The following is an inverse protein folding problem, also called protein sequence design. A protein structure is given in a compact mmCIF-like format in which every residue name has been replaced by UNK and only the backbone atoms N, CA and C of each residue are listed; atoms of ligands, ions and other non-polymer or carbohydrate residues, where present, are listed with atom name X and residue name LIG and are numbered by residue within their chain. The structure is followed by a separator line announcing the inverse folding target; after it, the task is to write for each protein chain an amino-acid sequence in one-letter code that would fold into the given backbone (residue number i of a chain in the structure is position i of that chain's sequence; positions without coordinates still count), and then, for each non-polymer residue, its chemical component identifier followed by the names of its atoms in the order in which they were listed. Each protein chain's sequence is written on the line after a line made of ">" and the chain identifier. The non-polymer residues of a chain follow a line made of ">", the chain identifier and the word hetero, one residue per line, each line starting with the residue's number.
data_IF_768333804307
#
_entry.id   IF_768333804307
#
_cell.length_a   1.000
_cell.length_b   1.000
_cell.length_c   1.000
_cell.angle_alpha   90.00
_cell.angle_beta   90.00
_cell.angle_gamma   90.00
#
_symmetry.space_group_name_H-M   'P 1'
#
loop_
_entity.id
_entity.type
_entity.pdbx_description
1 polymer ?
#
# COMPACT_ATOMS: atom_id res chain seq x y z
N UNK A 1 51.30 17.80 26.79
CA UNK A 1 51.87 16.63 26.04
C UNK A 1 50.58 16.00 25.80
N UNK A 2 51.06 15.24 24.55
CA UNK A 2 50.25 13.68 24.11
C UNK A 2 49.78 13.28 25.00
N UNK A 3 48.35 12.10 25.26
CA UNK A 3 48.34 11.08 26.05
C UNK A 3 48.88 10.31 25.22
N UNK A 4 49.09 9.22 26.56
CA UNK A 4 49.36 7.80 25.91
C UNK A 4 48.78 7.01 24.91
N UNK A 5 47.61 7.27 24.93
CA UNK A 5 46.42 7.47 23.67
C UNK A 5 46.94 7.77 22.34
N UNK A 6 47.19 9.11 22.46
CA UNK A 6 47.53 9.91 21.23
C UNK A 6 48.63 9.90 20.76
N UNK A 7 49.40 9.16 21.31
CA UNK A 7 50.58 8.52 20.66
C UNK A 7 50.48 7.11 20.31
N UNK A 8 49.54 6.32 20.77
CA UNK A 8 49.11 4.65 20.03
C UNK A 8 48.60 5.25 18.77
N UNK A 9 47.69 5.98 19.12
CA UNK A 9 46.57 6.32 17.60
C UNK A 9 47.52 6.76 16.37
N UNK A 10 48.60 7.89 16.84
CA UNK A 10 49.05 7.63 15.60
C UNK A 10 49.95 6.96 14.96
N UNK A 11 50.79 6.05 16.03
CA UNK A 11 51.47 4.59 15.43
C UNK A 11 50.50 3.90 14.46
N UNK A 12 49.40 3.46 15.13
CA UNK A 12 48.67 2.55 14.54
C UNK A 12 47.83 3.49 12.96
N UNK A 13 47.99 4.33 13.10
CA UNK A 13 47.42 5.10 11.94
C UNK A 13 48.75 5.11 10.84
N UNK A 14 50.01 5.52 11.45
CA UNK A 14 51.08 4.77 10.38
C UNK A 14 50.82 3.93 10.05
N UNK A 15 51.16 2.51 10.83
CA UNK A 15 50.96 1.19 10.22
C UNK A 15 49.83 0.81 9.37
N UNK A 16 48.80 1.72 9.35
CA UNK A 16 47.43 1.25 8.63
C UNK A 16 47.84 1.52 7.47
N UNK A 17 48.91 2.58 7.02
CA UNK A 17 49.02 3.33 5.63
C UNK A 17 50.13 2.20 5.16
N UNK A 18 50.69 1.65 5.39
CA UNK A 18 51.29 0.29 4.96
C UNK A 18 50.73 -1.16 4.56
N UNK A 19 49.36 -1.09 5.09
CA UNK A 19 48.28 -2.57 5.19
C UNK A 19 47.93 -3.05 3.83
N UNK A 20 47.72 -2.17 2.83
CA UNK A 20 47.01 -1.98 1.49
C UNK A 20 48.56 -2.65 0.64
N UNK A 21 49.42 -2.29 1.06
CA UNK A 21 50.73 -3.21 0.21
C UNK A 21 51.10 -4.34 0.51
N UNK A 22 51.43 -4.18 2.03
CA UNK A 22 52.27 -5.12 2.34
C UNK A 22 51.41 -6.62 3.32
N UNK A 23 50.13 -6.11 3.79
CA UNK A 23 49.56 -6.99 4.26
C UNK A 23 47.93 -7.56 3.40
N UNK A 24 47.56 -6.62 3.12
CA UNK A 24 46.04 -7.08 2.13
C UNK A 24 46.29 -8.04 1.52
N UNK A 25 46.94 -8.45 0.33
CA UNK A 25 47.64 -9.07 -0.33
C UNK A 25 47.73 -10.64 0.12
N UNK A 26 48.31 -10.61 1.50
CA UNK A 26 48.37 -11.95 2.15
C UNK A 26 46.85 -12.18 2.98
N UNK A 27 46.03 -11.20 2.94
CA UNK A 27 45.03 -11.52 4.19
C UNK A 27 43.95 -11.65 2.92
N UNK A 28 43.87 -11.30 2.07
CA UNK A 28 42.33 -10.99 1.04
C UNK A 28 42.53 -11.97 -0.26
N UNK A 29 43.80 -12.30 -0.58
CA UNK A 29 43.84 -13.19 -1.88
C UNK A 29 43.69 -14.30 -1.71
N UNK A 30 42.96 -15.35 -1.76
CA UNK A 30 42.50 -16.47 -2.40
C UNK A 30 42.23 -16.76 -3.37
N UNK A 31 42.48 -18.00 -4.42
CA UNK A 31 41.83 -18.61 -5.77
C UNK A 31 41.47 -20.09 -5.35
N UNK A 32 40.03 -20.08 -6.18
CA UNK A 32 39.27 -21.31 -5.86
C UNK A 32 38.59 -21.66 -7.03
N UNK A 33 39.12 -22.86 -7.59
CA UNK A 33 38.24 -23.51 -8.86
C UNK A 33 39.01 -23.07 -10.12
N UNK A 34 39.61 -22.06 -10.04
CA UNK A 34 40.18 -21.37 -11.08
C UNK A 34 39.80 -19.70 -11.27
N UNK A 35 38.70 -19.45 -10.17
CA UNK A 35 38.97 -18.01 -10.41
C UNK A 35 39.08 -17.41 -8.58
N UNK A 36 39.78 -16.10 -8.72
CA UNK A 36 40.15 -15.31 -7.54
C UNK A 36 39.16 -14.90 -7.00
N UNK A 37 39.16 -15.43 -5.56
CA UNK A 37 37.88 -14.66 -4.52
C UNK A 37 37.97 -12.95 -4.41
N UNK A 38 37.09 -12.31 -4.19
CA UNK A 38 36.65 -11.08 -3.74
C UNK A 38 37.07 -11.08 -2.40
N UNK A 39 37.81 -10.13 -1.58
CA UNK A 39 38.21 -9.81 -0.04
C UNK A 39 36.79 -10.26 0.54
N UNK A 40 35.45 -9.81 -0.09
CA UNK A 40 33.88 -9.94 1.49
C UNK A 40 34.16 -11.62 1.03
N UNK A 41 34.42 -12.23 0.10
CA UNK A 41 34.23 -13.58 -0.11
C UNK A 41 35.44 -14.60 0.93
N UNK A 42 36.60 -14.02 0.94
CA UNK A 42 37.54 -14.73 1.86
C UNK A 42 36.99 -14.39 3.57
N UNK A 43 37.04 -13.10 3.63
CA UNK A 43 36.47 -12.66 4.90
C UNK A 43 35.09 -12.89 5.64
N UNK A 44 34.17 -13.54 4.51
CA UNK A 44 33.09 -14.38 5.22
C UNK A 44 33.76 -16.14 5.30
N UNK A 45 34.60 -16.89 4.30
CA UNK A 45 34.65 -17.93 4.42
C UNK A 45 35.95 -18.06 5.80
N UNK A 46 36.60 -17.14 6.32
CA UNK A 46 37.53 -17.18 7.02
C UNK A 46 36.40 -16.84 8.46
N UNK A 47 35.75 -16.19 8.67
CA UNK A 47 34.92 -15.70 9.81
C UNK A 47 34.36 -17.48 10.27
N UNK A 48 33.46 -18.09 9.21
CA UNK A 48 32.94 -19.23 9.27
C UNK A 48 33.96 -19.94 9.77
N UNK A 49 35.09 -20.02 9.47
CA UNK A 49 36.47 -21.42 10.27
C UNK A 49 36.80 -20.81 11.71
N UNK A 50 36.61 -19.72 11.83
CA UNK A 50 37.15 -19.22 13.28
C UNK A 50 35.83 -19.21 13.92
N UNK A 51 34.56 -19.03 13.56
CA UNK A 51 33.24 -18.54 15.31
C UNK A 51 32.24 -20.07 14.59
N UNK A 52 32.95 -20.59 13.74
CA UNK A 52 32.25 -21.78 12.93
C UNK A 52 30.38 -21.30 12.47
N UNK A 53 29.07 -22.06 12.61
CA UNK A 53 27.94 -21.93 11.98
C UNK A 53 27.38 -20.51 12.29
N UNK A 54 27.45 -19.79 11.37
CA UNK A 54 27.30 -18.51 11.97
C UNK A 54 25.43 -17.79 10.99
N UNK A 55 25.00 -16.96 11.63
CA UNK A 55 23.79 -16.50 11.09
C UNK A 55 24.15 -15.41 10.07
N UNK A 56 23.11 -14.80 9.46
CA UNK A 56 23.75 -13.99 8.30
C UNK A 56 23.63 -12.86 8.91
N UNK A 57 23.07 -12.52 9.81
CA UNK A 57 22.55 -10.99 10.72
C UNK A 57 24.20 -11.18 11.79
N UNK A 58 24.83 -11.80 12.01
CA UNK A 58 25.70 -12.09 12.92
C UNK A 58 27.01 -11.90 12.13
N UNK A 59 27.07 -12.24 10.46
CA UNK A 59 28.00 -11.89 9.81
C UNK A 59 28.04 -11.10 9.47
N UNK A 60 26.77 -10.30 9.07
CA UNK A 60 26.86 -8.78 8.90
C UNK A 60 27.10 -7.69 9.71
N UNK A 61 27.14 -8.29 10.58
CA UNK A 61 27.35 -7.34 11.97
C UNK A 61 29.05 -7.33 12.12
N UNK A 62 29.31 -8.72 12.55
CA UNK A 62 30.53 -9.28 12.62
C UNK A 62 31.82 -8.23 11.84
N UNK A 63 31.37 -8.54 10.63
CA UNK A 63 32.18 -7.90 9.45
C UNK A 63 31.97 -6.89 9.02
N UNK A 64 30.71 -5.68 9.39
CA UNK A 64 30.17 -4.69 9.11
C UNK A 64 29.84 -4.20 7.52
N UNK A 65 29.10 -4.94 7.29
CA UNK A 65 28.41 -5.72 5.48
C UNK A 65 27.14 -5.53 5.59
N UNK A 66 26.73 -4.31 4.77
CA UNK A 66 25.22 -4.34 4.17
C UNK A 66 24.36 -4.94 4.05
N UNK A 67 23.55 -5.39 4.75
CA UNK A 67 22.38 -6.83 4.27
C UNK A 67 22.50 -7.45 2.80
N UNK A 68 22.38 -5.96 1.67
CA UNK A 68 22.02 -6.39 0.69
C UNK A 68 23.44 -6.89 -0.43
N UNK A 69 24.55 -6.27 0.37
CA UNK A 69 25.98 -6.92 -0.28
C UNK A 69 26.36 -8.22 0.25
N UNK A 70 25.65 -8.80 1.79
CA UNK A 70 25.89 -9.87 2.09
C UNK A 70 25.16 -11.09 1.66
N UNK A 71 24.04 -10.90 1.11
CA UNK A 71 23.18 -12.42 0.30
C UNK A 71 23.55 -12.56 -0.73
N UNK A 72 24.35 -11.46 -1.58
CA UNK A 72 25.25 -11.71 -2.73
C UNK A 72 26.34 -12.36 -2.77
N UNK A 73 27.23 -12.15 -1.53
CA UNK A 73 27.82 -12.73 -1.26
C UNK A 73 27.98 -14.61 -1.02
N UNK A 74 27.15 -14.51 -0.01
CA UNK A 74 26.48 -15.68 0.54
C UNK A 74 26.37 -16.81 -0.63
N UNK A 75 25.53 -16.37 -1.46
CA UNK A 75 24.56 -17.04 -2.42
C UNK A 75 26.27 -17.42 -3.81
N UNK A 76 26.98 -16.14 -4.27
CA UNK A 76 28.27 -16.97 -4.44
C UNK A 76 28.96 -18.23 -4.40
N UNK A 77 29.45 -17.73 -2.51
CA UNK A 77 29.95 -18.80 -2.29
C UNK A 77 29.71 -20.30 -2.09
N UNK A 78 27.61 -19.95 -2.32
CA UNK A 78 27.03 -21.56 -1.70
C UNK A 78 27.02 -21.92 -3.32
N UNK A 79 27.16 -20.86 -4.71
CA UNK A 79 27.72 -21.39 -5.93
C UNK A 79 29.06 -22.40 -5.82
N UNK A 80 29.60 -21.56 -5.49
CA UNK A 80 30.88 -22.43 -5.30
C UNK A 80 31.08 -23.84 -4.81
N UNK A 81 30.19 -23.66 -3.92
CA UNK A 81 30.10 -25.37 -2.81
C UNK A 81 30.86 -25.07 -2.05
N UNK A 82 31.28 -24.04 -1.24
CA UNK A 82 31.88 -23.59 -0.29
C UNK A 82 31.30 -23.59 1.17
N UNK A 83 30.01 -23.14 1.20
CA UNK A 83 28.68 -22.76 2.43
C UNK A 83 28.13 -23.84 1.94
N UNK A 84 27.27 -23.95 2.78
CA UNK A 84 26.08 -24.62 3.06
C UNK A 84 24.90 -23.91 3.87
N UNK A 85 23.57 -24.07 3.99
CA UNK A 85 22.80 -23.79 4.59
C UNK A 85 22.17 -24.79 5.81
N UNK A 86 21.93 -24.46 7.08
CA UNK A 86 20.63 -25.42 7.85
C UNK A 86 20.26 -24.86 8.43
N UNK A 87 18.90 -25.15 8.25
CA UNK A 87 17.47 -24.56 8.94
C UNK A 87 17.57 -24.95 10.37
N UNK A 88 17.25 -23.66 11.28
CA UNK A 88 16.76 -23.80 12.73
C UNK A 88 15.22 -24.34 12.65
N UNK A 89 15.44 -25.76 13.10
CA UNK A 89 13.67 -26.22 13.65
C UNK A 89 12.85 -25.58 14.06
N UNK A 90 13.25 -24.29 15.06
CA UNK A 90 11.89 -23.41 15.78
C UNK A 90 11.88 -22.39 15.09
N UNK A 91 12.29 -21.80 14.08
CA UNK A 91 12.17 -20.71 13.02
C UNK A 91 11.94 -20.84 11.53
N UNK A 92 11.35 -21.14 10.72
CA UNK A 92 11.22 -21.43 9.56
C UNK A 92 12.28 -20.12 8.64
N UNK A 93 11.94 -19.18 9.50
CA UNK A 93 12.95 -18.14 8.43
C UNK A 93 14.20 -17.76 9.14
N UNK A 94 14.62 -18.60 9.77
CA UNK A 94 16.41 -18.47 10.27
C UNK A 94 17.00 -19.57 9.83
N UNK A 95 18.26 -19.17 9.38
CA UNK A 95 18.66 -20.07 9.02
C UNK A 95 20.63 -19.83 9.45
N UNK A 96 21.45 -21.17 9.39
CA UNK A 96 22.64 -20.51 9.75
C UNK A 96 23.06 -21.55 8.45
N UNK A 97 24.30 -20.50 8.48
CA UNK A 97 25.46 -20.49 7.63
C UNK A 97 26.22 -21.27 7.71
N UNK A 98 27.35 -22.53 7.67
CA UNK A 98 28.71 -23.13 7.68
C UNK A 98 29.54 -23.89 6.58
N UNK A 99 30.82 -23.64 6.66
CA UNK A 99 31.47 -24.46 5.51
C UNK A 99 31.20 -25.46 5.47
N UNK A 100 31.27 -26.15 3.98
CA UNK A 100 31.60 -27.12 3.67
C UNK A 100 32.79 -27.75 4.09
N UNK A 101 33.03 -29.28 3.43
CA UNK A 101 34.12 -29.59 3.75
C UNK A 101 35.15 -29.14 2.77
N UNK A 102 34.67 -28.51 1.05
CA UNK A 102 35.67 -27.83 0.17
C UNK A 102 35.55 -26.33 0.88
N UNK A 103 34.51 -25.91 1.56
CA UNK A 103 35.33 -24.87 2.44
C UNK A 103 36.32 -24.40 3.67
N UNK A 104 36.33 -25.40 4.29
CA UNK A 104 37.11 -25.67 5.61
C UNK A 104 38.22 -26.25 5.10
N UNK A 105 38.34 -26.96 4.04
CA UNK A 105 40.00 -26.62 3.15
C UNK A 105 40.57 -25.72 2.62
N UNK A 106 39.52 -25.32 2.07
CA UNK A 106 40.34 -23.57 1.33
C UNK A 106 40.50 -22.62 2.81
N UNK A 107 40.09 -22.45 3.68
CA UNK A 107 40.01 -21.55 4.73
C UNK A 107 41.17 -22.69 5.68
N UNK A 108 41.45 -23.43 5.66
CA UNK A 108 42.69 -23.78 6.38
C UNK A 108 44.26 -23.40 4.95
N UNK A 109 43.92 -23.79 3.74
CA UNK A 109 44.82 -23.36 3.13
C UNK A 109 45.19 -21.76 3.07
N UNK A 110 44.10 -20.92 3.53
CA UNK A 110 44.05 -19.86 3.27
C UNK A 110 44.90 -19.09 4.59
N UNK A 111 44.82 -19.38 5.66
CA UNK A 111 45.09 -19.56 7.20
C UNK A 111 47.08 -19.68 6.96
N UNK A 112 47.33 -21.03 6.32
CA UNK A 112 48.58 -21.26 6.24
C UNK A 112 49.13 -20.50 5.16
N UNK A 113 48.71 -20.42 4.26
CA UNK A 113 49.82 -18.94 3.34
C UNK A 113 49.87 -17.62 3.78
N UNK A 114 48.75 -17.12 4.77
CA UNK A 114 48.83 -16.06 5.54
C UNK A 114 49.97 -16.32 6.55
N UNK A 115 49.97 -17.18 7.21
CA UNK A 115 50.80 -17.46 8.24
C UNK A 115 52.03 -17.28 7.66
N UNK A 116 52.64 -18.22 6.63
CA UNK A 116 53.58 -18.48 6.05
C UNK A 116 53.92 -16.60 5.27
N UNK A 117 53.52 -16.34 4.67
CA UNK A 117 54.08 -14.78 3.95
C UNK A 117 53.75 -13.54 4.93
N UNK A 118 53.28 -13.55 6.47
CA UNK A 118 53.52 -12.74 7.55
C UNK A 118 55.25 -13.09 8.06
N UNK A 119 55.41 -14.63 8.44
CA UNK A 119 56.19 -15.20 8.73
C UNK A 119 57.86 -14.33 7.52
N UNK A 120 57.74 -14.38 6.63
CA UNK A 120 58.38 -13.78 5.24
C UNK A 120 58.72 -12.44 5.73
N UNK A 121 57.65 -11.95 5.74
CA UNK A 121 57.37 -10.37 5.28
C UNK A 121 58.51 -9.80 6.81
N UNK A 122 58.18 -10.36 8.05
CA UNK A 122 58.95 -9.96 9.00
C UNK A 122 60.17 -10.80 9.20
N UNK A 123 60.63 -11.85 8.35
CA UNK A 123 61.57 -12.36 8.86
C UNK A 123 63.06 -11.10 8.90
N UNK A 124 62.83 -9.89 8.66
CA UNK A 124 64.48 -9.02 8.51
C UNK A 124 64.57 -8.31 9.83
N UNK A 125 63.29 -8.13 10.71
CA UNK A 125 62.89 -7.86 11.73
C UNK A 125 63.70 -8.48 12.97
N UNK A 126 64.80 -7.30 13.98
CA UNK A 126 65.50 -8.09 15.19
C UNK A 126 64.40 -8.78 15.95
N UNK A 127 65.32 -9.74 16.43
CA UNK A 127 64.16 -10.58 17.66
C UNK A 127 63.51 -9.55 18.64
N UNK A 128 64.21 -9.15 18.82
CA UNK A 128 63.94 -7.77 19.98
C UNK A 128 62.66 -7.09 19.58
N UNK A 129 62.80 -6.58 18.49
CA UNK A 129 61.61 -5.72 17.82
C UNK A 129 60.39 -6.05 17.60
N UNK A 130 60.50 -7.59 16.98
CA UNK A 130 59.65 -8.73 16.72
C UNK A 130 59.06 -8.91 18.24
N UNK A 131 59.75 -9.56 19.18
CA UNK A 131 58.65 -9.35 20.17
C UNK A 131 58.22 -8.41 20.59
N UNK A 132 59.00 -7.27 21.13
CA UNK A 132 57.65 -5.64 21.50
C UNK A 132 56.93 -5.71 20.78
N UNK A 133 56.56 -5.70 19.19
CA UNK A 133 55.73 -5.56 18.34
C UNK A 133 54.68 -6.54 18.54
N UNK A 134 54.55 -7.66 18.57
CA UNK A 134 53.87 -9.34 19.20
C UNK A 134 53.31 -8.61 20.55
N UNK A 135 54.21 -8.33 21.36
CA UNK A 135 53.54 -8.35 22.62
C UNK A 135 52.61 -7.15 22.60
N UNK A 136 52.43 -6.02 21.79
CA UNK A 136 51.93 -4.79 21.39
C UNK A 136 50.15 -5.00 20.30
N UNK A 137 50.38 -6.17 19.91
CA UNK A 137 49.53 -6.64 18.97
C UNK A 137 48.80 -7.16 20.06
N UNK A 138 49.39 -8.35 20.88
CA UNK A 138 48.73 -8.88 21.52
C UNK A 138 47.88 -8.53 23.29
N UNK A 139 48.09 -7.25 23.62
CA UNK A 139 47.35 -6.29 23.94
C UNK A 139 46.40 -5.59 23.45
N UNK A 140 46.85 -5.49 21.93
CA UNK A 140 45.54 -4.57 21.16
C UNK A 140 43.96 -5.69 20.81
N UNK A 141 44.73 -6.79 20.78
CA UNK A 141 43.74 -7.58 20.71
C UNK A 141 42.95 -8.18 21.89
N UNK A 142 43.47 -8.44 23.13
CA UNK A 142 43.24 -8.47 23.98
C UNK A 142 42.09 -7.48 24.75
N UNK A 143 42.65 -5.95 23.99
CA UNK A 143 41.53 -4.69 24.42
C UNK A 143 40.52 -5.13 23.28
N UNK A 144 40.98 -5.20 22.18
CA UNK A 144 39.57 -5.11 21.60
C UNK A 144 38.48 -6.48 21.55
N UNK A 145 39.08 -7.51 22.25
CA UNK A 145 38.68 -8.93 22.70
C UNK A 145 37.15 -7.87 23.95
N UNK A 146 37.77 -7.13 24.99
CA UNK A 146 37.14 -7.04 25.74
C UNK A 146 35.91 -6.13 25.15
N UNK A 147 36.54 -5.07 24.26
CA UNK A 147 35.64 -4.26 24.06
C UNK A 147 34.10 -4.99 23.09
N UNK A 148 34.63 -5.61 22.39
CA UNK A 148 33.81 -6.54 21.59
C UNK A 148 32.44 -7.34 22.89
N UNK A 149 33.38 -8.30 23.82
CA UNK A 149 32.96 -8.82 24.92
C UNK A 149 31.84 -7.39 25.72
N UNK A 150 32.25 -6.58 25.74
CA UNK A 150 31.45 -5.60 26.46
C UNK A 150 30.77 -5.05 25.70
N UNK A 151 30.86 -4.72 24.57
CA UNK A 151 29.32 -4.65 23.33
C UNK A 151 28.61 -5.76 23.55
N UNK A 152 28.71 -6.83 23.84
CA UNK A 152 28.14 -7.99 23.33
C UNK A 152 27.04 -7.98 24.43
N UNK A 153 27.69 -7.54 25.68
CA UNK A 153 26.95 -7.66 26.91
C UNK A 153 26.19 -6.79 27.25
N UNK A 154 26.44 -5.57 26.71
CA UNK A 154 25.65 -4.65 26.87
C UNK A 154 24.76 -4.72 25.61
N UNK A 155 25.05 -5.52 24.16
CA UNK A 155 23.92 -5.58 23.50
C UNK A 155 22.91 -6.79 23.53
N UNK A 156 22.91 -6.99 25.31
CA UNK A 156 22.28 -8.48 25.52
C UNK A 156 21.29 -7.84 26.63
N UNK A 157 21.97 -6.64 27.44
CA UNK A 157 21.42 -5.93 27.93
C UNK A 157 20.24 -4.81 26.91
N UNK A 158 20.47 -4.23 26.92
CA UNK A 158 20.02 -3.20 25.76
C UNK A 158 19.42 -4.21 24.38
N UNK A 159 19.35 -4.91 24.09
CA UNK A 159 18.78 -5.82 23.85
C UNK A 159 17.35 -6.62 24.50
N UNK A 160 16.75 -6.23 25.34
CA UNK A 160 15.23 -6.73 25.87
C UNK A 160 15.43 -7.70 24.29
N UNK A 161 15.34 -8.88 24.49
CA UNK A 161 14.74 -9.13 23.13
C UNK A 161 13.89 -8.66 23.18
N UNK A 162 13.29 -7.83 21.44
CA UNK A 162 12.15 -6.87 21.39
C UNK A 162 10.97 -7.99 21.63
N UNK A 163 10.10 -7.78 22.48
CA UNK A 163 9.51 -8.34 23.23
C UNK A 163 8.65 -9.11 21.94
N UNK A 164 8.59 -10.36 21.86
CA UNK A 164 8.09 -10.39 19.83
C UNK A 164 6.65 -10.17 20.53
N UNK A 165 6.56 -9.23 20.14
CA UNK A 165 5.11 -8.49 20.50
C UNK A 165 3.80 -8.98 19.97
N UNK A 166 4.34 -9.43 18.82
CA UNK A 166 3.19 -10.66 18.02
C UNK A 166 3.50 -11.55 19.29
N UNK A 167 4.07 -12.33 19.69
CA UNK A 167 3.88 -13.59 20.21
C UNK A 167 3.42 -13.41 21.94
N UNK A 168 3.68 -12.33 22.07
CA UNK A 168 3.64 -11.71 23.63
C UNK A 168 2.03 -11.28 23.39
N UNK A 169 1.08 -10.96 22.40
CA UNK A 169 -0.03 -10.85 22.45
C UNK A 169 -1.20 -11.81 22.51
N UNK A 170 -2.66 -11.36 23.04
CA UNK A 170 -3.30 -12.44 23.03
C UNK A 170 -3.85 -13.29 21.54
N UNK A 171 -3.99 -14.50 21.47
CA UNK A 171 -4.08 -14.96 20.42
C UNK A 171 -4.86 -14.30 19.57
N UNK A 172 -6.15 -13.99 20.26
CA UNK A 172 -7.05 -12.87 19.77
C UNK A 172 -6.74 -11.42 18.69
N UNK A 173 -5.82 -11.13 19.41
CA UNK A 173 -5.14 -9.63 18.88
C UNK A 173 -4.28 -10.12 17.45
N UNK A 174 -3.50 -11.48 17.64
CA UNK A 174 -2.92 -11.93 16.70
C UNK A 174 -3.23 -12.47 15.74
N UNK A 175 -4.53 -12.97 15.48
CA UNK A 175 -5.86 -13.05 14.68
C UNK A 175 -6.20 -11.95 14.06
N UNK A 176 -6.42 -11.18 14.94
CA UNK A 176 -6.84 -9.53 14.03
C UNK A 176 -5.63 -9.47 13.58
N UNK A 177 -4.67 -9.08 14.06
CA UNK A 177 -3.53 -8.55 12.95
C UNK A 177 -3.00 -8.96 11.61
N UNK A 178 -3.44 -10.62 12.10
CA UNK A 178 -2.86 -11.48 10.75
C UNK A 178 -3.90 -11.50 9.75
N UNK A 179 -5.65 -11.08 10.29
CA UNK A 179 -6.32 -10.66 9.00
C UNK A 179 -6.84 -9.58 8.46
N UNK A 180 -5.76 -8.55 8.93
CA UNK A 180 -5.70 -6.99 8.90
C UNK A 180 -5.30 -7.01 7.43
N UNK A 181 -5.64 -6.05 6.63
CA UNK A 181 -5.18 -5.76 5.18
C UNK A 181 -6.38 -4.13 4.90
N UNK A 182 -5.43 -3.79 4.07
CA UNK A 182 -6.13 -2.55 3.17
C UNK A 182 -7.82 -2.37 2.76
N UNK A 183 -8.14 -4.29 2.27
CA UNK A 183 -9.74 -4.33 1.83
C UNK A 183 -10.46 -4.36 3.42
N UNK A 184 -11.63 -3.89 2.75
CA UNK A 184 -13.19 -4.21 3.68
C UNK A 184 -13.39 -5.33 3.52
N UNK A 185 -13.79 -5.84 4.80
CA UNK A 185 -13.63 -7.35 5.45
C UNK A 185 -15.17 -7.59 5.74
N UNK A 186 -15.99 -8.82 5.55
CA UNK A 186 -17.36 -8.94 6.31
C UNK A 186 -17.31 -9.43 7.40
N UNK A 187 -17.93 -9.07 8.50
CA UNK A 187 -18.28 -9.52 9.70
C UNK A 187 -18.88 -11.00 9.95
N UNK A 188 -18.67 -12.00 9.83
CA UNK A 188 -19.46 -13.24 9.76
C UNK A 188 -20.10 -13.83 11.07
N UNK A 189 -19.23 -13.23 12.54
CA UNK A 189 -19.45 -13.65 13.94
C UNK A 189 -19.35 -12.64 14.95
N UNK A 190 -19.82 -12.97 15.93
CA UNK A 190 -19.29 -11.68 17.10
C UNK A 190 -17.62 -11.84 17.03
N UNK A 191 -16.79 -13.20 16.71
CA UNK A 191 -14.83 -13.04 16.93
C UNK A 191 -14.40 -12.32 16.03
N UNK A 192 -15.24 -11.68 14.64
CA UNK A 192 -14.60 -11.25 13.11
C UNK A 192 -14.63 -9.54 13.81
N UNK A 193 -15.18 -9.37 14.28
CA UNK A 193 -15.76 -7.56 14.71
C UNK A 193 -15.10 -7.18 16.11
N UNK A 194 -14.27 -6.09 15.04
CA UNK A 194 -13.25 -5.33 15.90
C UNK A 194 -13.49 -5.37 17.34
N UNK A 195 -12.56 -4.99 18.56
CA UNK A 195 -12.76 -5.54 19.97
C UNK A 195 -13.99 -4.05 19.85
N UNK A 196 -13.23 -2.61 19.67
CA UNK A 196 -14.12 -1.42 19.59
C UNK A 196 -15.61 -1.29 19.48
N UNK A 197 -15.57 -2.15 18.45
CA UNK A 197 -17.23 -2.58 17.88
C UNK A 197 -17.78 -3.60 18.31
N UNK A 198 -17.57 -4.41 19.53
CA UNK A 198 -18.13 -5.64 19.78
C UNK A 198 -19.54 -5.27 20.46
N UNK A 199 -19.42 -4.35 20.98
CA UNK A 199 -21.36 -3.71 21.42
C UNK A 199 -22.52 -3.48 20.31
N UNK A 200 -21.95 -3.05 19.03
CA UNK A 200 -22.44 -3.14 18.00
C UNK A 200 -23.59 -4.23 17.23
N UNK A 201 -22.21 -5.68 17.86
CA UNK A 201 -22.65 -7.06 17.02
C UNK A 201 -24.18 -7.27 16.97
N UNK A 202 -24.34 -7.34 17.91
CA UNK A 202 -26.07 -7.83 18.56
C UNK A 202 -26.68 -7.41 17.74
N UNK A 203 -26.96 -5.90 17.37
CA UNK A 203 -28.21 -5.28 16.69
C UNK A 203 -27.82 -5.65 15.31
N UNK A 204 -26.56 -5.77 14.42
CA UNK A 204 -26.39 -5.82 13.56
C UNK A 204 -25.97 -7.19 12.48
N UNK A 205 -26.12 -8.40 13.49
CA UNK A 205 -25.45 -9.48 13.24
C UNK A 205 -26.35 -10.51 11.62
N UNK A 206 -27.18 -9.77 11.99
CA UNK A 206 -28.09 -10.30 10.56
C UNK A 206 -28.32 -9.18 9.56
N UNK A 207 -27.94 -8.24 9.45
CA UNK A 207 -27.39 -6.79 8.66
C UNK A 207 -27.27 -7.88 7.17
N UNK A 208 -27.24 -7.49 6.16
CA UNK A 208 -27.28 -7.73 4.79
C UNK A 208 -25.77 -7.86 4.62
N UNK A 209 -25.58 -6.83 4.55
CA UNK A 209 -23.35 -6.47 5.01
C UNK A 209 -23.39 -5.57 6.35
N UNK A 210 -21.98 -6.57 7.18
CA UNK A 210 -21.63 -5.94 8.40
C UNK A 210 -20.40 -5.92 8.36
N UNK A 211 -19.91 -4.55 7.41
CA UNK A 211 -18.29 -4.34 7.24
C UNK A 211 -17.88 -3.90 8.40
N UNK A 212 -16.29 -4.31 8.05
CA UNK A 212 -14.74 -3.84 8.91
C UNK A 212 -14.17 -2.82 7.95
N UNK A 213 -14.27 -1.67 8.48
CA UNK A 213 -13.21 -0.66 7.79
C UNK A 213 -11.92 -0.25 8.52
N UNK A 214 -10.54 -0.95 7.86
CA UNK A 214 -9.53 -0.98 8.04
C UNK A 214 -9.17 0.98 8.10
N UNK A 215 -8.38 0.79 9.06
CA UNK A 215 -7.63 2.02 8.90
C UNK A 215 -6.28 2.43 7.87
N UNK A 216 -6.19 3.52 7.45
CA UNK A 216 -5.15 3.86 6.48
C UNK A 216 -3.72 4.24 7.24
N UNK A 217 -3.13 2.83 7.55
CA UNK A 217 -1.91 2.68 8.04
C UNK A 217 -1.05 2.14 7.55
N UNK A 218 0.60 2.34 7.56
CA UNK A 218 1.73 1.40 7.43
C UNK A 218 1.88 0.14 8.65
N UNK A 219 1.28 -0.97 7.74
CA UNK A 219 1.84 -2.39 8.37
C UNK A 219 2.58 -2.34 9.45
N UNK A 220 3.99 -1.49 9.31
CA UNK A 220 5.00 -1.67 9.61
C UNK A 220 5.03 -1.15 10.94
N UNK A 221 4.06 -0.04 11.44
CA UNK A 221 3.07 1.09 12.58
C UNK A 221 2.28 0.07 13.44
N UNK A 222 1.98 -0.63 13.01
CA UNK A 222 0.72 -1.24 13.84
C UNK A 222 1.35 -2.40 14.52
N UNK A 223 0.46 -2.85 15.49
CA UNK A 223 1.00 -4.27 16.39
C UNK A 223 -0.31 -4.89 17.19
N UNK A 224 -0.82 -6.20 17.25
CA UNK A 224 -1.74 -6.56 17.87
C UNK A 224 -2.09 -6.08 19.05
N UNK A 225 -3.40 -5.99 19.14
CA UNK A 225 -3.95 -5.17 20.71
C UNK A 225 -3.93 -3.46 19.94
N UNK A 226 -3.77 -2.77 18.87
CA UNK A 226 -3.84 -2.03 18.45
C UNK A 226 -5.12 -1.58 18.22
N UNK A 227 -5.95 -0.43 17.63
CA UNK A 227 -6.64 0.44 16.83
C UNK A 227 -6.52 -0.58 15.87
N UNK A 228 -6.67 -1.58 14.39
CA UNK A 228 -6.94 -1.33 13.03
C UNK A 228 -7.91 -1.22 12.63
N UNK A 229 -8.79 -1.61 13.03
CA UNK A 229 -9.88 -0.50 12.38
C UNK A 229 -10.69 0.59 12.78
N UNK A 230 -10.84 1.52 11.91
CA UNK A 230 -11.78 2.72 11.86
C UNK A 230 -13.34 2.73 12.11
N UNK A 231 -13.70 2.22 11.31
CA UNK A 231 -15.08 1.74 11.66
C UNK A 231 -15.94 0.33 11.53
N UNK A 232 -17.15 -0.07 11.44
CA UNK A 232 -17.97 -0.33 11.15
C UNK A 232 -19.25 -0.10 10.39
N UNK A 233 -19.68 -0.47 9.50
CA UNK A 233 -20.80 -0.46 8.55
C UNK A 233 -21.68 -1.45 8.06
N UNK A 234 -22.88 -1.21 9.09
CA UNK A 234 -23.65 -2.40 8.69
C UNK A 234 -24.91 -1.80 7.66
N UNK A 235 -25.55 -2.58 6.70
CA UNK A 235 -26.29 -2.34 5.87
C UNK A 235 -27.55 -3.62 5.68
N UNK A 236 -28.94 -2.98 5.74
CA UNK A 236 -29.78 -3.79 6.13
C UNK A 236 -31.37 -3.27 5.31
N UNK A 237 -32.48 -4.01 5.58
CA UNK A 237 -33.67 -4.03 4.78
C UNK A 237 -34.32 -2.34 5.49
N UNK A 238 -33.50 -1.96 6.56
CA UNK A 238 -34.51 -0.15 7.25
C UNK A 238 -33.41 0.78 6.73
N UNK A 239 -32.14 0.61 6.68
CA UNK A 239 -30.98 1.23 6.39
C UNK A 239 -29.66 1.28 6.60
N UNK A 240 -28.90 1.88 6.85
CA UNK A 240 -27.67 1.90 7.49
C UNK A 240 -26.87 2.25 8.24
N UNK A 241 -26.09 1.85 9.07
CA UNK A 241 -25.39 2.36 10.71
C UNK A 241 -23.42 2.35 10.22
N UNK A 242 -23.37 3.09 10.62
CA UNK A 242 -21.90 3.81 10.69
C UNK A 242 -21.67 4.07 12.17
N UNK A 243 -20.76 2.95 12.60
CA UNK A 243 -19.80 3.42 13.83
C UNK A 243 -18.35 3.50 13.54
N UNK A 244 -17.87 4.88 13.61
CA UNK A 244 -16.82 4.88 13.38
C UNK A 244 -15.46 5.94 14.72
N UNK A 245 -14.43 5.36 14.94
CA UNK A 245 -13.86 5.55 16.02
C UNK A 245 -12.93 6.77 15.54
N UNK A 246 -13.47 7.68 16.42
CA UNK A 246 -12.86 9.37 16.16
C UNK A 246 -12.10 9.97 17.85
N UNK A 247 -11.01 10.10 17.74
CA UNK A 247 -10.54 10.50 18.90
C UNK A 247 -10.28 9.37 20.65
N UNK A 248 -10.59 7.99 20.39
CA UNK A 248 -10.64 7.09 21.07
C UNK A 248 -12.37 6.94 22.02
N UNK A 249 -12.83 7.56 20.65
CA UNK A 249 -14.37 7.30 21.19
C UNK A 249 -15.01 6.85 20.23
N UNK A 250 -16.06 6.17 20.11
CA UNK A 250 -16.58 5.59 18.79
C UNK A 250 -18.19 6.68 18.27
N UNK A 251 -18.13 7.25 17.69
CA UNK A 251 -19.52 8.04 16.86
C UNK A 251 -20.36 6.90 16.04
N UNK A 252 -21.55 7.43 16.19
CA UNK A 252 -22.51 6.40 15.85
C UNK A 252 -23.58 7.22 14.85
N UNK A 253 -23.51 6.74 13.54
CA UNK A 253 -24.34 7.11 12.55
C UNK A 253 -25.64 6.28 11.73
N UNK A 254 -26.84 6.46 12.17
CA UNK A 254 -28.28 5.47 11.57
C UNK A 254 -28.82 6.37 11.04
N UNK A 255 -29.07 5.63 9.53
CA UNK A 255 -29.88 6.40 8.38
C UNK A 255 -31.09 5.24 8.17
N UNK A 256 -32.10 6.27 7.50
CA UNK A 256 -32.73 4.83 6.92
C UNK A 256 -32.77 5.45 5.68
N UNK A 257 -33.53 4.53 4.48
CA UNK A 257 -33.30 4.78 3.21
C UNK A 257 -34.41 5.74 2.61
N UNK A 258 -35.01 6.01 3.65
CA UNK A 258 -36.56 7.39 3.15
C UNK A 258 -35.36 8.30 3.34
N UNK A 259 -34.37 8.71 4.31
CA UNK A 259 -33.14 9.95 4.30
C UNK A 259 -32.10 10.24 3.53
N UNK A 260 -32.49 9.14 2.34
CA UNK A 260 -30.98 8.82 0.93
C UNK A 260 -31.86 9.34 -0.26
N UNK A 261 -30.78 10.48 -0.43
CA UNK A 261 -31.72 11.21 -1.66
C UNK A 261 -30.45 10.47 -3.15
N UNK A 262 -29.44 9.98 -2.91
CA UNK A 262 -28.44 9.37 -4.40
C UNK A 262 -27.19 8.72 -3.38
N UNK A 263 -27.31 8.03 -4.41
CA UNK A 263 -25.52 6.82 -3.83
C UNK A 263 -24.67 7.19 -4.84
N UNK A 264 -23.40 7.31 -4.62
CA UNK A 264 -22.16 7.36 -5.80
C UNK A 264 -20.65 7.09 -5.27
N UNK A 265 -20.14 6.63 -6.32
CA UNK A 265 -18.61 5.87 -5.91
C UNK A 265 -18.06 6.57 -6.72
N UNK A 266 -16.76 7.04 -6.20
CA UNK A 266 -15.46 7.66 -6.44
C UNK A 266 -14.11 7.11 -6.76
N UNK A 267 -13.62 7.04 -7.61
CA UNK A 267 -12.28 6.44 -7.41
C UNK A 267 -11.34 7.23 -8.01
N UNK A 268 -10.04 6.69 -7.58
CA UNK A 268 -9.06 6.93 -8.46
C UNK A 268 -7.34 6.22 -7.96
N UNK A 269 -7.03 4.81 -8.69
CA UNK A 269 -6.17 4.16 -8.87
C UNK A 269 -6.70 2.92 -7.61
N UNK A 270 -6.56 3.17 -6.40
CA UNK A 270 -6.33 2.07 -5.46
C UNK A 270 -7.26 2.88 -4.38
N UNK A 271 -7.75 4.49 -4.30
CA UNK A 271 -8.38 5.13 -3.81
C UNK A 271 -9.94 4.94 -3.98
N UNK A 272 -11.01 4.20 -3.61
CA UNK A 272 -12.46 4.48 -3.48
C UNK A 272 -12.78 5.51 -1.80
N UNK A 273 -14.12 6.47 -2.62
CA UNK A 273 -14.82 6.63 -1.58
C UNK A 273 -16.33 6.77 -2.30
N UNK A 274 -17.11 5.56 -1.37
CA UNK A 274 -18.15 5.29 -1.68
C UNK A 274 -19.05 6.71 -0.59
N UNK A 275 -19.91 7.26 -1.68
CA UNK A 275 -21.03 8.74 -0.74
C UNK A 275 -22.17 8.05 -0.46
N UNK A 276 -23.03 8.36 0.33
CA UNK A 276 -24.69 8.51 0.64
C UNK A 276 -24.60 9.61 0.24
N UNK A 277 -26.05 10.57 -0.31
CA UNK A 277 -26.25 11.83 -0.12
C UNK A 277 -28.03 11.88 0.88
N UNK A 278 -27.49 12.85 1.77
CA UNK A 278 -28.93 12.79 2.37
C UNK A 278 -29.43 13.94 2.46
N UNK A 279 -30.73 13.84 2.89
CA UNK A 279 -31.38 14.56 2.28
C UNK A 279 -31.42 16.32 3.27
N UNK A 280 -30.73 16.03 4.17
CA UNK A 280 -30.37 17.14 5.25
C UNK A 280 -29.21 18.12 4.77
N UNK A 281 -28.95 17.44 3.47
CA UNK A 281 -27.41 18.22 2.72
C UNK A 281 -26.19 17.52 3.06
N UNK A 282 -26.27 16.43 4.29
CA UNK A 282 -25.08 16.18 4.71
C UNK A 282 -24.47 14.97 3.62
N UNK A 283 -23.45 14.06 3.51
CA UNK A 283 -23.08 13.19 2.84
C UNK A 283 -21.87 12.50 4.18
N UNK A 284 -22.33 10.89 3.50
CA UNK A 284 -21.92 10.37 4.21
C UNK A 284 -20.88 9.41 3.47
N UNK A 285 -19.19 9.32 4.05
CA UNK A 285 -18.07 8.93 2.89
C UNK A 285 -17.46 7.72 3.49
N UNK A 286 -17.65 7.02 3.01
CA UNK A 286 -16.54 5.75 3.42
C UNK A 286 -15.62 5.45 2.70
N UNK A 287 -14.88 5.50 2.89
CA UNK A 287 -13.34 5.45 2.23
C UNK A 287 -12.58 3.96 2.35
N UNK A 288 -12.85 3.66 0.89
CA UNK A 288 -12.11 2.11 0.77
C UNK A 288 -10.82 1.85 0.19
N UNK A 289 -10.32 0.48 0.25
CA UNK A 289 -9.33 0.19 -1.25
C UNK A 289 -9.86 -0.32 -2.48
N UNK A 290 -10.05 0.05 -3.43
CA UNK A 290 -10.65 -0.49 -4.60
C UNK A 290 -10.05 -2.34 -5.06
N UNK A 291 -9.34 -2.74 -4.66
CA UNK A 291 -9.43 -3.91 -4.11
C UNK A 291 -10.89 -5.04 -3.70
N UNK A 292 -11.58 -3.85 -2.68
CA UNK A 292 -13.23 -4.31 -2.62
C UNK A 292 -14.21 -3.44 -3.64
N UNK A 293 -13.72 -3.44 -4.63
CA UNK A 293 -15.14 -2.61 -5.51
C UNK A 293 -16.08 -3.12 -5.59
N UNK A 294 -15.23 -5.24 -6.15
CA UNK A 294 -16.56 -5.95 -6.14
C UNK A 294 -17.68 -5.69 -5.02
N UNK A 295 -17.32 -5.70 -3.98
CA UNK A 295 -17.89 -5.94 -2.49
C UNK A 295 -19.03 -4.65 -2.31
N UNK A 296 -17.74 -3.60 -2.37
CA UNK A 296 -19.02 -1.81 -2.61
C UNK A 296 -19.52 -1.97 -3.99
N UNK A 297 -19.64 -2.64 -4.97
CA UNK A 297 -20.96 -2.64 -6.11
C UNK A 297 -21.99 -3.44 -5.43
N UNK A 298 -21.97 -4.48 -4.81
CA UNK A 298 -22.74 -5.47 -4.47
C UNK A 298 -23.99 -4.48 -3.13
N UNK A 299 -22.84 -3.44 -2.73
CA UNK A 299 -23.67 -2.53 -1.20
C UNK A 299 -24.44 -1.60 -1.95
N UNK A 300 -23.72 -0.88 -3.40
CA UNK A 300 -24.26 0.20 -3.85
C UNK A 300 -25.31 -0.48 -4.36
N UNK A 301 -25.55 -1.62 -5.29
CA UNK A 301 -26.82 -2.33 -5.80
C UNK A 301 -27.90 -2.52 -4.79
N UNK A 302 -27.45 -3.10 -3.83
CA UNK A 302 -28.25 -3.25 -2.65
C UNK A 302 -29.29 -1.72 -2.09
N UNK A 303 -28.42 -0.32 -2.28
CA UNK A 303 -28.99 0.14 -1.78
C UNK A 303 -29.97 1.19 -3.29
N UNK A 304 -29.36 1.06 -4.43
CA UNK A 304 -30.09 1.18 -5.65
C UNK A 304 -31.29 0.43 -5.44
N UNK A 305 -31.32 -0.89 -4.87
CA UNK A 305 -32.78 -1.19 -4.86
C UNK A 305 -33.84 -0.99 -3.91
N UNK A 306 -32.96 -0.46 -2.84
CA UNK A 306 -33.99 -0.01 -1.59
C UNK A 306 -34.48 1.91 -2.44
N UNK A 307 -33.84 2.24 -2.70
CA UNK A 307 -34.26 3.42 -3.04
C UNK A 307 -35.15 3.67 -4.60
N UNK A 308 -36.53 3.54 -3.73
CA UNK A 308 -37.97 3.16 -4.20
C UNK A 308 -37.62 3.89 -6.19
N UNK A 309 -39.01 3.07 -6.63
CA UNK A 309 -38.77 3.60 -7.94
C UNK A 309 -39.30 4.19 -8.33
N UNK A 310 -39.37 5.47 -9.61
CA UNK A 310 -40.30 6.17 -10.49
C UNK A 310 -41.37 5.16 -10.51
N UNK A 311 -42.66 6.39 -10.99
CA UNK A 311 -43.52 5.64 -11.53
C UNK A 311 -43.03 5.30 -13.01
N UNK A 312 -43.47 4.25 -13.71
CA UNK A 312 -42.86 3.79 -15.06
C UNK A 312 -43.81 4.35 -15.91
N UNK A 313 -42.33 5.25 -16.85
CA UNK A 313 -42.89 5.75 -17.93
C UNK A 313 -42.75 5.33 -18.86
N UNK A 314 -44.04 4.67 -19.77
CA UNK A 314 -43.72 3.64 -21.07
C UNK A 314 -42.64 4.05 -21.86
N UNK A 315 -41.97 2.82 -22.87
CA UNK A 315 -40.83 3.36 -23.38
C UNK A 315 -41.32 3.77 -24.71
N UNK A 316 -42.06 3.59 -25.33
CA UNK A 316 -42.92 4.65 -26.64
C UNK A 316 -42.94 5.85 -25.97
N UNK A 317 -42.95 6.55 -24.94
CA UNK A 317 -42.97 7.99 -24.91
C UNK A 317 -41.97 9.12 -24.11
N UNK A 318 -40.63 7.99 -24.34
CA UNK A 318 -39.53 8.76 -23.75
C UNK A 318 -38.76 8.58 -25.96
N UNK A 319 -37.88 9.91 -25.95
CA UNK A 319 -37.10 10.07 -27.04
C UNK A 319 -36.43 9.16 -27.53
N UNK A 320 -36.32 9.43 -28.60
CA UNK A 320 -34.92 8.47 -29.72
C UNK A 320 -33.69 8.30 -29.12
N UNK A 321 -32.86 7.63 -28.58
CA UNK A 321 -31.62 7.49 -28.09
C UNK A 321 -30.66 7.52 -29.06
N UNK A 322 -29.59 8.39 -28.74
CA UNK A 322 -28.60 8.03 -29.76
C UNK A 322 -27.50 6.60 -29.54
N UNK A 323 -27.49 6.22 -30.80
CA UNK A 323 -26.05 4.79 -30.08
C UNK A 323 -24.82 5.63 -29.89
N UNK A 324 -24.45 5.21 -28.95
CA UNK A 324 -22.87 5.68 -28.90
C UNK A 324 -21.76 4.54 -29.34
N UNK A 325 -21.01 5.38 -29.92
CA UNK A 325 -19.72 4.71 -30.50
C UNK A 325 -18.44 4.77 -29.66
N UNK A 326 -17.90 4.18 -29.31
CA UNK A 326 -16.54 3.98 -27.89
C UNK A 326 -15.67 3.87 -28.99
N UNK A 327 -14.40 4.98 -28.39
CA UNK A 327 -13.22 4.71 -29.22
C UNK A 327 -12.26 3.94 -27.53
N UNK A 328 -10.96 4.28 -29.01
CA UNK A 328 -10.22 3.53 -27.35
C UNK A 328 -9.86 4.99 -26.31
N UNK A 329 -10.51 5.95 -26.57
CA UNK A 329 -10.30 6.83 -25.36
C UNK A 329 -11.48 6.83 -24.54
N UNK A 330 -12.44 6.06 -24.87
CA UNK A 330 -13.38 5.99 -24.08
C UNK A 330 -14.03 4.97 -23.08
N UNK A 331 -12.65 3.73 -23.24
CA UNK A 331 -12.42 1.94 -22.52
C UNK A 331 -13.02 2.25 -21.21
N UNK A 332 -13.23 3.77 -20.45
CA UNK A 332 -13.38 3.45 -19.19
C UNK A 332 -14.69 3.84 -19.18
N UNK A 333 -15.67 4.37 -19.60
CA UNK A 333 -16.95 4.39 -20.19
C UNK A 333 -17.38 3.51 -20.21
N UNK A 334 -16.94 2.47 -21.30
CA UNK A 334 -17.39 1.71 -22.07
C UNK A 334 -17.64 0.23 -21.11
N UNK A 335 -16.48 0.09 -20.66
CA UNK A 335 -15.91 -0.67 -19.50
C UNK A 335 -16.99 -0.51 -17.98
N UNK A 336 -17.35 0.77 -17.64
CA UNK A 336 -18.52 0.99 -16.50
C UNK A 336 -19.58 0.91 -16.91
N UNK A 337 -20.26 0.95 -18.30
CA UNK A 337 -21.15 1.25 -19.04
C UNK A 337 -21.34 -0.77 -18.97
N UNK A 338 -20.81 -1.59 -19.40
CA UNK A 338 -20.80 -2.69 -19.45
C UNK A 338 -20.99 -3.52 -17.83
N UNK A 339 -20.21 -2.88 -17.00
CA UNK A 339 -20.53 -3.54 -14.87
C UNK A 339 -21.27 -3.09 -14.80
N UNK A 340 -22.38 -1.67 -15.12
CA UNK A 340 -23.61 -1.42 -14.70
C UNK A 340 -24.90 -2.43 -15.27
N UNK A 341 -24.65 -2.39 -16.28
CA UNK A 341 -25.80 -2.99 -17.21
C UNK A 341 -25.75 -4.28 -16.86
N UNK A 342 -24.94 -5.02 -16.55
CA UNK A 342 -24.36 -6.43 -15.78
C UNK A 342 -25.36 -6.38 -14.55
N UNK A 343 -25.39 -5.48 -13.57
CA UNK A 343 -25.54 -5.46 -12.34
C UNK A 343 -26.89 -4.70 -11.99
N UNK A 344 -27.42 -4.24 -13.52
CA UNK A 344 -28.84 -3.71 -13.32
C UNK A 344 -29.64 -4.36 -13.74
N UNK A 345 -31.16 -4.78 -13.52
CA UNK A 345 -32.05 -5.36 -13.94
C UNK A 345 -33.09 -3.97 -14.94
N UNK A 346 -32.91 -4.54 -16.36
CA UNK A 346 -34.08 -3.75 -17.22
C UNK A 346 -32.97 -3.00 -18.27
N UNK A 347 -33.64 -2.05 -18.86
CA UNK A 347 -33.25 -1.21 -19.82
C UNK A 347 -32.11 0.13 -19.07
N UNK A 348 -30.97 0.19 -19.59
CA UNK A 348 -30.03 0.99 -19.08
C UNK A 348 -28.88 1.67 -20.39
N UNK A 349 -29.56 2.82 -20.88
CA UNK A 349 -29.16 3.35 -22.33
C UNK A 349 -28.36 4.87 -21.97
N UNK A 350 -27.44 5.27 -23.03
CA UNK A 350 -26.93 6.28 -22.99
C UNK A 350 -28.15 7.36 -23.15
N UNK A 351 -28.38 8.60 -22.57
CA UNK A 351 -28.85 9.45 -23.33
C UNK A 351 -28.24 11.19 -23.33
N UNK A 352 -26.70 11.21 -23.07
CA UNK A 352 -25.94 11.71 -23.67
C UNK A 352 -24.46 11.09 -23.13
N UNK A 353 -23.58 11.12 -24.08
CA UNK A 353 -21.63 10.88 -24.06
C UNK A 353 -21.21 11.86 -24.64
N UNK A 354 -20.22 12.27 -23.97
CA UNK A 354 -19.04 13.12 -24.26
C UNK A 354 -17.65 12.32 -24.21
N UNK A 355 -17.00 11.73 -25.85
CA UNK A 355 -15.63 11.42 -25.43
C UNK A 355 -14.81 12.39 -24.89
N UNK A 356 -13.79 11.73 -24.18
CA UNK A 356 -12.63 12.32 -23.05
C UNK A 356 -11.41 12.84 -24.22
N UNK A 357 -10.76 13.64 -24.06
CA UNK A 357 -9.76 14.39 -24.63
C UNK A 357 -9.79 15.19 -25.79
N UNK A 358 -11.05 15.97 -25.15
CA UNK A 358 -11.52 17.35 -26.35
C UNK A 358 -11.32 18.38 -25.84
N UNK A 359 -10.53 19.51 -26.88
CA UNK A 359 -10.07 20.66 -26.14
C UNK A 359 -11.23 20.85 -25.74
N UNK A 360 -10.80 21.84 -24.36
CA UNK A 360 -11.64 22.73 -23.64
C UNK A 360 -10.56 23.77 -22.63
N UNK A 361 -11.67 24.44 -21.94
CA UNK A 361 -11.53 25.56 -21.01
C UNK A 361 -11.71 25.34 -19.82
N UNK A 362 -10.44 25.25 -18.50
CA UNK A 362 -10.91 24.52 -16.93
C UNK A 362 -11.56 25.92 -16.18
N UNK A 363 -12.01 25.14 -15.11
CA UNK A 363 -12.73 26.52 -14.48
C UNK A 363 -12.09 27.68 -13.91
N UNK A 364 -10.44 27.57 -13.91
CA UNK A 364 -9.87 28.89 -14.18
C UNK A 364 -9.27 29.96 -15.19
N UNK A 365 -10.15 29.28 -16.63
CA UNK A 365 -10.02 30.05 -17.55
C UNK A 365 -9.23 29.38 -18.84
N UNK A 366 -8.14 27.99 -18.22
CA UNK A 366 -7.10 27.66 -18.60
C UNK A 366 -7.14 27.00 -19.95
N UNK A 367 -6.68 26.56 -20.52
CA UNK A 367 -6.69 25.67 -22.00
C UNK A 367 -6.08 24.39 -21.17
N UNK A 368 -7.64 23.11 -21.30
CA UNK A 368 -7.63 21.75 -20.93
C UNK A 368 -7.79 20.98 -21.85
N UNK A 369 -7.95 19.55 -21.48
CA UNK A 369 -9.07 18.87 -22.10
C UNK A 369 -10.07 18.37 -21.52
N UNK A 370 -10.71 17.94 -21.97
CA UNK A 370 -11.95 16.92 -21.58
C UNK A 370 -11.59 15.96 -20.92
N UNK A 371 -12.37 15.67 -19.32
CA UNK A 371 -12.27 13.98 -19.04
C UNK A 371 -13.73 13.09 -19.60
N UNK A 372 -14.18 14.07 -20.37
CA UNK A 372 -15.57 13.26 -20.56
C UNK A 372 -16.33 12.92 -19.70
N UNK A 373 -17.95 12.51 -20.29
CA UNK A 373 -18.95 12.44 -19.58
C UNK A 373 -19.74 11.48 -19.80
N UNK A 374 -20.81 10.60 -19.26
CA UNK A 374 -21.48 9.71 -19.49
C UNK A 374 -23.14 9.70 -18.82
N UNK A 375 -24.00 10.23 -19.47
CA UNK A 375 -25.27 10.10 -18.62
C UNK A 375 -25.95 8.83 -18.81
N UNK A 376 -26.78 7.93 -18.54
CA UNK A 376 -27.50 7.60 -18.64
C UNK A 376 -29.10 7.27 -17.87
N UNK A 377 -30.25 6.79 -18.87
CA UNK A 377 -31.48 6.56 -18.59
C UNK A 377 -31.85 5.18 -18.25
N UNK A 378 -32.03 4.97 -16.66
CA UNK A 378 -32.74 3.61 -16.78
C UNK A 378 -34.26 3.97 -16.68
N UNK A 379 -35.13 3.16 -16.31
CA UNK A 379 -36.76 3.28 -15.39
C UNK A 379 -36.72 3.69 -14.31
N UNK A 380 -35.78 3.97 -13.58
CA UNK A 380 -36.34 4.04 -11.83
C UNK A 380 -34.90 5.44 -11.70
N UNK A 381 -33.96 5.26 -12.32
CA UNK A 381 -33.09 6.50 -11.80
C UNK A 381 -31.98 7.02 -12.76
N UNK A 382 -31.13 8.54 -13.21
CA UNK A 382 -30.36 8.40 -13.88
C UNK A 382 -29.19 8.19 -13.44
N UNK A 383 -28.45 7.86 -13.93
CA UNK A 383 -27.03 7.61 -13.63
C UNK A 383 -25.66 8.56 -14.52
N UNK A 384 -25.17 9.04 -14.09
CA UNK A 384 -23.78 9.93 -14.10
C UNK A 384 -22.80 9.09 -14.17
N UNK A 385 -22.27 8.94 -15.12
CA UNK A 385 -20.75 8.87 -15.59
C UNK A 385 -19.82 9.95 -16.01
N UNK A 386 -18.57 10.26 -14.93
CA UNK A 386 -17.84 10.92 -15.04
C UNK A 386 -16.45 10.92 -14.79
N UNK A 387 -15.58 11.42 -15.09
CA UNK A 387 -14.02 11.59 -14.44
C UNK A 387 -13.38 12.06 -13.35
N UNK A 388 -14.17 12.43 -12.25
CA UNK A 388 -14.21 13.59 -11.58
C UNK A 388 -14.23 15.17 -11.91
N UNK A 389 -12.90 15.31 -11.81
CA UNK A 389 -12.72 17.10 -12.61
C UNK A 389 -12.79 17.00 -14.24
N UNK A 390 -14.32 17.95 -14.86
CA UNK A 390 -14.89 17.69 -15.57
C UNK A 390 -13.58 17.91 -17.18
N UNK A 391 -12.37 18.69 -16.79
CA UNK A 391 -11.06 19.07 -17.15
C UNK A 391 -9.47 18.35 -16.37
N UNK A 392 -8.67 18.43 -16.85
CA UNK A 392 -7.51 18.53 -16.48
C UNK A 392 -6.77 18.79 -17.72
N UNK A 393 -5.44 18.84 -17.22
CA UNK A 393 -4.02 19.14 -18.03
C UNK A 393 -3.78 18.32 -19.23
N UNK A 394 -3.58 18.53 -20.68
CA UNK A 394 -3.14 17.69 -21.23
C UNK A 394 -1.54 17.71 -21.26
N UNK A 395 -1.43 15.91 -21.05
CA UNK A 395 -0.15 15.25 -21.12
C UNK A 395 -0.54 14.57 -19.77
N UNK A 396 -0.81 14.82 -18.91
CA UNK A 396 -0.88 14.53 -17.51
C UNK A 396 -2.25 13.02 -17.42
N UNK A 397 -1.31 12.03 -16.73
CA UNK A 397 -2.41 11.00 -17.08
C UNK A 397 -3.63 11.20 -15.72
N UNK A 398 -4.98 10.53 -16.15
CA UNK A 398 -6.07 11.15 -15.22
C UNK A 398 -6.89 9.96 -15.16
N UNK A 399 -6.67 8.71 -13.72
CA UNK A 399 -7.68 8.03 -13.47
C UNK A 399 -8.53 7.80 -12.68
N UNK A 400 -9.21 8.72 -12.40
CA UNK A 400 -10.32 9.22 -11.57
C UNK A 400 -11.53 8.11 -12.68
N UNK A 401 -12.85 7.86 -11.80
CA UNK A 401 -13.72 7.35 -12.07
C UNK A 401 -14.80 8.46 -11.43
N UNK A 402 -16.21 8.20 -11.25
CA UNK A 402 -17.17 8.41 -10.87
C UNK A 402 -18.63 8.28 -11.25
N UNK A 403 -18.98 7.20 -10.43
CA UNK A 403 -20.91 7.18 -10.70
C UNK A 403 -21.56 7.72 -9.57
N UNK A 404 -22.46 8.60 -10.16
CA UNK A 404 -24.14 8.79 -9.18
C UNK A 404 -24.88 8.35 -9.82
N UNK A 405 -25.57 7.61 -8.95
CA UNK A 405 -27.16 7.09 -8.88
C UNK A 405 -28.19 7.86 -8.57
N UNK A 406 -28.92 8.63 -9.18
CA UNK A 406 -29.88 9.58 -9.07
C UNK A 406 -31.23 8.73 -8.94
N UNK A 407 -32.01 8.66 -8.27
CA UNK A 407 -33.27 8.09 -8.22
C UNK A 407 -34.29 9.21 -8.81
N UNK A 408 -35.14 8.71 -9.78
CA UNK A 408 -36.07 9.88 -10.49
C UNK A 408 -37.34 10.82 -9.47
N UNK A 409 -37.59 9.81 -8.89
CA UNK A 409 -38.33 9.84 -7.08
C UNK A 409 -37.93 11.10 -5.79
N UNK A 410 -36.66 11.00 -6.38
CA UNK A 410 -35.59 11.97 -5.55
C UNK A 410 -35.86 13.47 -5.90
N UNK A 411 -35.74 12.93 -7.25
CA UNK A 411 -35.31 15.10 -8.05
C UNK A 411 -36.65 15.71 -7.92
N UNK A 412 -36.26 17.06 -7.47
CA UNK A 412 -37.36 18.25 -7.08
C UNK A 412 -37.37 19.01 -8.08
N UNK A 413 -36.24 19.18 -8.78
CA UNK A 413 -35.62 20.56 -9.70
C UNK A 413 -34.46 19.92 -10.42
N UNK A 414 -34.47 20.85 -11.84
CA UNK A 414 -33.36 20.48 -12.93
C UNK A 414 -33.28 21.47 -13.72
N UNK A 415 -32.08 21.82 -13.81
CA UNK A 415 -31.91 23.06 -14.84
C UNK A 415 -30.79 22.84 -15.35
N UNK A 416 -30.38 23.96 -16.39
CA UNK A 416 -28.94 23.82 -16.91
C UNK A 416 -28.78 25.58 -16.72
N UNK A 417 -27.40 25.35 -16.48
CA UNK A 417 -26.52 26.54 -16.55
C UNK A 417 -26.01 26.83 -17.75
N UNK A 418 -25.72 27.87 -18.83
CA UNK A 418 -25.67 27.98 -19.96
C UNK A 418 -24.11 28.10 -19.68
N UNK A 419 -23.39 27.82 -20.90
CA UNK A 419 -21.15 28.53 -20.70
C UNK A 419 -21.78 29.60 -20.87
N UNK A 420 -20.76 30.76 -20.01
CA UNK A 420 -20.95 31.95 -19.90
C UNK A 420 -20.26 32.71 -21.03
N UNK A 421 -18.88 31.86 -21.74
CA UNK A 421 -18.87 32.59 -23.42
C UNK A 421 -19.33 32.02 -24.57
N UNK A 422 -19.55 32.49 -25.50
CA UNK A 422 -19.72 32.57 -26.96
C UNK A 422 -18.92 31.45 -27.68
N UNK A 423 -18.47 30.65 -27.16
CA UNK A 423 -18.01 29.93 -28.07
C UNK A 423 -17.62 28.45 -27.89
N UNK A 424 -16.73 27.48 -28.34
CA UNK A 424 -16.71 25.78 -28.34
C UNK A 424 -15.46 25.89 -26.89
N UNK A 425 -15.83 24.68 -26.26
CA UNK A 425 -14.99 24.30 -25.33
C UNK A 425 -15.21 24.72 -23.78
N UNK A 426 -16.08 25.27 -23.69
CA UNK A 426 -17.02 25.90 -22.24
C UNK A 426 -18.00 25.13 -21.74
N UNK A 427 -17.92 24.54 -20.47
CA UNK A 427 -19.08 24.05 -20.01
C UNK A 427 -20.42 24.64 -19.74
N UNK A 428 -21.30 23.53 -20.34
CA UNK A 428 -22.98 24.08 -19.49
C UNK A 428 -22.52 23.20 -18.29
N UNK A 429 -23.57 23.79 -17.35
CA UNK A 429 -23.95 22.62 -16.09
C UNK A 429 -25.54 22.65 -16.56
N UNK A 430 -25.43 21.12 -16.24
CA UNK A 430 -26.75 20.47 -15.63
C UNK A 430 -26.75 20.21 -14.20
N UNK A 431 -27.87 21.10 -13.49
CA UNK A 431 -28.04 20.94 -12.19
C UNK A 431 -29.33 20.14 -11.90
N UNK A 432 -29.34 18.96 -10.94
CA UNK A 432 -29.64 18.30 -10.40
C UNK A 432 -29.90 18.84 -8.69
N UNK A 433 -31.15 19.19 -8.44
CA UNK A 433 -31.83 19.42 -7.00
C UNK A 433 -32.51 18.09 -6.22
N UNK A 434 -32.34 17.53 -5.27
CA UNK A 434 -32.37 16.28 -4.69
C UNK A 434 -32.77 16.65 -3.05
N UNK A 435 -33.78 16.78 -2.63
CA UNK A 435 -34.04 16.79 -0.67
C UNK A 435 -32.44 17.53 -0.37
N UNK A 436 -32.41 19.07 -0.13
CA UNK A 436 -31.42 19.13 0.66
C UNK A 436 -30.01 19.39 -0.55
N UNK A 437 -29.62 18.49 -1.38
CA UNK A 437 -28.56 18.63 -1.93
C UNK A 437 -28.42 18.99 -3.96
N UNK A 438 -27.36 19.47 -4.49
CA UNK A 438 -27.20 19.69 -5.32
C UNK A 438 -26.30 18.87 -6.07
N UNK A 439 -26.53 18.32 -7.05
CA UNK A 439 -25.38 17.70 -8.06
C UNK A 439 -25.48 18.90 -8.97
N UNK A 440 -23.96 18.97 -9.46
CA UNK A 440 -23.59 19.62 -10.64
C UNK A 440 -23.02 19.03 -11.92
N UNK A 441 -23.45 18.69 -12.84
CA UNK A 441 -22.39 17.71 -13.75
C UNK A 441 -22.36 18.99 -14.98
N UNK A 442 -21.25 19.23 -15.20
CA UNK A 442 -20.37 19.92 -16.50
C UNK A 442 -20.57 18.97 -18.04
N UNK A 443 -21.06 19.84 -18.70
CA UNK A 443 -20.81 18.80 -20.09
C UNK A 443 -20.69 19.76 -21.07
N UNK A 444 -20.05 19.77 -22.03
CA UNK A 444 -19.39 20.51 -23.08
C UNK A 444 -20.86 20.64 -24.34
N UNK A 445 -21.16 19.93 -23.93
CA UNK A 445 -22.45 19.92 -25.23
C UNK A 445 -24.12 20.46 -23.92
N UNK A 446 -24.81 21.07 -24.42
CA UNK A 446 -26.13 21.51 -24.01
C UNK A 446 -26.55 19.68 -24.33
N UNK A 447 -26.90 19.31 -22.79
CA UNK A 447 -27.59 18.03 -22.83
C UNK A 447 -29.08 18.09 -22.90
N UNK A 448 -29.51 18.60 -24.05
CA UNK A 448 -31.16 18.80 -24.44
C UNK A 448 -31.70 18.01 -24.38
N UNK A 449 -31.41 16.33 -24.37
CA UNK A 449 -32.10 14.82 -24.48
C UNK A 449 -32.06 14.75 -22.90
N UNK A 450 -31.35 14.78 -22.07
CA UNK A 450 -31.38 14.49 -20.97
C UNK A 450 -32.27 15.14 -20.16
N UNK A 451 -32.49 16.93 -20.34
CA UNK A 451 -33.51 17.64 -20.02
C UNK A 451 -35.18 17.44 -20.59
N UNK A 452 -35.34 16.69 -21.80
CA UNK A 452 -36.88 16.02 -22.05
C UNK A 452 -36.76 14.78 -21.41
N UNK A 453 -35.93 13.47 -20.77
CA UNK A 453 -36.32 12.88 -20.38
C UNK A 453 -36.49 12.84 -19.37
N UNK A 454 -35.65 14.03 -18.35
CA UNK A 454 -35.86 14.74 -16.68
C UNK A 454 -37.36 14.93 -16.86
N UNK A 455 -38.00 15.65 -17.62
CA UNK A 455 -39.63 16.34 -18.03
C UNK A 455 -40.41 14.67 -17.82
N UNK A 456 -40.06 13.90 -18.88
CA UNK A 456 -41.36 12.77 -18.79
C UNK A 456 -41.40 11.97 -17.58
N UNK A 457 -39.79 11.63 -16.96
CA UNK A 457 -39.65 11.31 -15.64
C UNK A 457 -39.79 11.70 -14.51
N UNK A 458 -40.00 12.57 -14.03
CA UNK A 458 -40.05 13.91 -13.42
C UNK A 458 -41.38 15.01 -13.48
N UNK A 459 -42.55 14.39 -13.55
CA UNK A 459 -43.48 14.89 -14.31
C UNK A 459 -43.56 16.02 -12.85
N UNK A 460 -43.59 15.74 -11.51
CA UNK A 460 -44.04 17.07 -10.81
C UNK A 460 -42.43 17.34 -10.08
N UNK A 461 -41.38 17.38 -10.85
CA UNK A 461 -40.23 17.98 -10.77
C UNK A 461 -40.19 19.18 -11.54
N UNK A 462 -40.81 20.44 -11.29
CA UNK A 462 -40.30 21.66 -12.12
C UNK A 462 -39.99 22.93 -11.44
#
# INVERSE_FOLDING_TARGET
>A
MASSADRLGRSLSEFLRHLPVHIAPLLYSAEFGGRRLLESEVMVVMALAEDGPLSPTRISRGLNMQKGSLTAVLRRLEDLGLLGRRDIPEDERSYRVELTPAGAALATHITERRRQGLRETFARLAPDDSLAASQGLDLLSAHFRKLEEEAMTHANDTVSKPVNWYHAASPEDRKEYDAFGPWLTEVKAAADIPPRFRTFFPEHEHARFLLKVPRNADRRQLRPGMDLYEAVFAVDDDGFFLARLEDGSVTRTQVAWDDVAAVGSFSDRLQGIWTVYLKDANRLKLEFNQVSSELMDRVTDFVRAKLSPAPAVPKAALPEFPEVEFTDADIVFGSALLEIRRRTEGPLEPVHFESAGRSCVDAAGKRAVSTGVMILDSPKELVILNRGEPAHRRGVAWYATNDIFVPYGRLTHFSIIPAEAKGAGHFHTLVLRLDGQVIEQPCLELPQLVMDVLRLRCANAI
#
